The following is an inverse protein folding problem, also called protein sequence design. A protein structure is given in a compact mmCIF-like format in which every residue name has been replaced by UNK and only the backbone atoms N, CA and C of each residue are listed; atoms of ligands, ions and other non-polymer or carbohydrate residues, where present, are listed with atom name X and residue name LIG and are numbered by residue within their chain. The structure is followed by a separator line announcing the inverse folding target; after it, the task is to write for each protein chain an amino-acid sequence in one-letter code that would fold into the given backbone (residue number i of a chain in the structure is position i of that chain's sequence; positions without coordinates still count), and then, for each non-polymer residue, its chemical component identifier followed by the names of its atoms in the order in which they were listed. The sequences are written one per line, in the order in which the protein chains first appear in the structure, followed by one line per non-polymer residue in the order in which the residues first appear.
data_IF_191201027247
#
_entry.id   IF_191201027247
#
_cell.length_a   1.000
_cell.length_b   1.000
_cell.length_c   1.000
_cell.angle_alpha   90.00
_cell.angle_beta   90.00
_cell.angle_gamma   90.00
#
_symmetry.space_group_name_H-M   'P 1'
#
loop_
_entity.id
_entity.type
_entity.pdbx_description
1 polymer ?
#
# COMPACT_ATOMS: atom_id res chain seq x y z
N UNK A 1 11.28 -25.35 28.32
CA UNK A 1 10.74 -25.83 26.82
C UNK A 1 9.41 -24.57 26.52
N UNK A 2 10.03 -24.09 25.57
CA UNK A 2 9.37 -23.08 24.80
C UNK A 2 8.22 -21.88 25.56
N UNK A 3 9.04 -20.34 25.12
CA UNK A 3 8.34 -19.50 26.11
C UNK A 3 7.26 -19.15 25.85
N UNK A 4 5.91 -18.66 26.71
CA UNK A 4 5.27 -17.94 26.45
C UNK A 4 4.94 -16.23 27.07
N UNK A 5 3.96 -15.92 26.91
CA UNK A 5 3.70 -15.31 25.46
C UNK A 5 3.77 -13.71 25.63
N UNK A 6 3.90 -12.83 24.99
CA UNK A 6 4.10 -11.06 25.09
C UNK A 6 2.65 -10.38 23.85
N UNK A 7 2.05 -10.16 23.95
CA UNK A 7 0.86 -9.16 23.46
C UNK A 7 2.34 -7.68 23.84
N UNK A 8 2.74 -7.53 22.28
CA UNK A 8 3.56 -5.94 22.37
C UNK A 8 3.90 -5.19 21.07
N UNK A 9 2.74 -4.20 21.07
CA UNK A 9 2.96 -3.12 20.16
C UNK A 9 3.18 -3.05 18.74
N UNK A 10 2.66 -3.68 18.00
CA UNK A 10 3.12 -3.91 16.12
C UNK A 10 3.43 -1.86 16.23
N UNK A 11 4.46 -1.49 15.69
CA UNK A 11 3.83 0.28 14.87
C UNK A 11 2.73 0.09 14.47
N UNK A 12 2.25 1.27 14.70
CA UNK A 12 0.61 1.32 14.04
C UNK A 12 0.53 1.58 12.49
N UNK A 13 1.19 1.21 11.85
CA UNK A 13 2.03 1.37 10.14
C UNK A 13 1.08 0.38 9.88
N UNK A 14 0.14 0.57 8.31
CA UNK A 14 -0.97 0.21 7.93
C UNK A 14 -0.24 -0.81 7.05
N UNK A 15 1.44 -1.04 7.04
CA UNK A 15 2.07 -2.67 6.13
C UNK A 15 3.49 -2.56 7.04
N UNK A 16 3.94 -3.60 6.42
CA UNK A 16 4.67 -4.65 6.98
C UNK A 16 5.99 -4.71 6.06
N UNK A 17 7.38 -4.77 6.31
CA UNK A 17 8.74 -4.96 5.06
C UNK A 17 8.59 -6.30 5.21
N UNK A 18 8.71 -7.23 3.87
CA UNK A 18 9.08 -8.33 3.86
C UNK A 18 9.97 -8.40 2.65
N UNK A 19 11.25 -9.36 2.45
CA UNK A 19 12.15 -9.20 1.48
C UNK A 19 11.99 -8.50 1.00
N UNK A 20 12.41 -6.80 1.40
CA UNK A 20 12.90 -5.51 0.79
C UNK A 20 11.18 -5.11 0.01
N UNK A 21 10.12 -5.39 0.21
CA UNK A 21 9.38 -5.09 -0.17
C UNK A 21 8.25 -4.85 0.52
N UNK A 22 7.31 -3.68 0.35
CA UNK A 22 6.28 -3.33 1.18
C UNK A 22 4.77 -4.56 1.04
N UNK A 23 4.53 -4.92 2.13
CA UNK A 23 3.38 -5.70 2.08
C UNK A 23 2.18 -4.93 3.30
N UNK A 24 1.14 -5.02 2.46
CA UNK A 24 0.00 -4.65 3.35
C UNK A 24 -1.17 -6.13 4.00
N UNK A 25 -2.14 -5.32 4.97
CA UNK A 25 -2.53 -6.64 5.70
C UNK A 25 -2.69 -7.52 5.27
N UNK A 26 -2.76 -8.99 5.63
CA UNK A 26 -2.79 -10.36 5.03
C UNK A 26 -1.28 -11.08 4.35
N UNK A 27 -0.40 -9.54 4.19
CA UNK A 27 0.83 -10.03 3.52
C UNK A 27 0.82 -9.84 2.04
N UNK A 28 -0.53 -9.40 1.42
CA UNK A 28 -0.25 -8.69 -0.05
C UNK A 28 0.60 -7.80 0.13
N UNK A 29 1.58 -7.79 -1.57
CA UNK A 29 2.69 -7.34 -2.04
C UNK A 29 1.94 -5.78 -2.71
N UNK A 30 1.99 -4.49 -2.07
CA UNK A 30 1.81 -3.02 -2.12
C UNK A 30 3.05 -2.72 -3.72
N UNK A 31 1.87 -1.63 -4.07
CA UNK A 31 2.27 -1.25 -5.18
C UNK A 31 2.49 0.39 -5.03
N UNK A 32 3.29 0.96 -6.12
CA UNK A 32 3.04 2.83 -6.14
C UNK A 32 2.88 2.79 -7.94
N UNK A 33 2.06 3.94 -7.84
CA UNK A 33 1.86 4.07 -9.67
C UNK A 33 3.24 5.14 -10.21
N UNK A 34 4.14 4.89 -10.98
CA UNK A 34 4.78 6.01 -11.79
C UNK A 34 3.85 7.11 -12.06
N UNK A 35 2.72 7.36 -12.46
CA UNK A 35 1.79 8.65 -12.44
C UNK A 35 1.64 9.67 -11.77
N UNK A 36 1.44 8.77 -10.39
CA UNK A 36 0.89 9.66 -9.42
C UNK A 36 2.12 10.29 -8.77
N UNK A 37 2.27 11.75 -8.35
CA UNK A 37 2.96 12.70 -8.01
C UNK A 37 2.91 12.69 -6.75
N UNK A 38 4.21 12.31 -6.25
CA UNK A 38 4.81 11.72 -5.24
C UNK A 38 4.58 13.49 -4.33
N UNK A 39 3.64 13.51 -3.22
CA UNK A 39 3.30 14.64 -1.82
C UNK A 39 2.33 15.40 -2.65
N UNK A 40 1.39 14.54 -3.80
CA UNK A 40 0.64 15.63 -4.12
C UNK A 40 -0.59 15.62 -3.41
N UNK A 41 -1.26 14.55 -2.66
CA UNK A 41 -1.76 14.24 -2.21
C UNK A 41 -3.23 13.83 -3.00
N UNK A 42 -3.07 13.51 -3.88
CA UNK A 42 -3.91 12.71 -4.93
C UNK A 42 -3.34 11.17 -5.44
N UNK A 43 -4.45 10.92 -5.78
CA UNK A 43 -4.13 9.51 -7.05
C UNK A 43 -3.93 9.71 -8.57
N UNK A 44 -4.13 9.32 -9.38
CA UNK A 44 -4.16 9.51 -10.84
C UNK A 44 -4.88 7.83 -11.22
N UNK A 45 -5.14 7.28 -10.41
CA UNK A 45 -5.56 5.69 -10.53
C UNK A 45 -7.06 5.71 -10.23
N UNK A 46 -7.86 5.68 -11.09
CA UNK A 46 -9.43 6.09 -10.71
C UNK A 46 -10.26 4.81 -11.22
N UNK A 47 -11.56 4.69 -11.33
CA UNK A 47 -12.58 3.96 -12.19
C UNK A 47 -11.89 2.99 -12.20
N UNK A 48 -11.73 1.88 -13.40
CA UNK A 48 -11.12 0.80 -14.09
C UNK A 48 -9.65 0.64 -13.77
N UNK A 49 -9.33 1.77 -13.36
CA UNK A 49 -7.62 1.33 -12.89
C UNK A 49 -7.95 0.97 -11.43
N UNK A 50 -8.57 1.54 -10.44
CA UNK A 50 -8.75 1.47 -9.11
C UNK A 50 -9.29 0.15 -9.01
N UNK A 51 -10.02 -0.34 -10.06
CA UNK A 51 -10.57 -1.83 -10.29
C UNK A 51 -9.57 -3.18 -10.28
N UNK A 52 -8.93 -2.75 -10.79
CA UNK A 52 -7.15 -3.54 -11.22
C UNK A 52 -6.45 -3.07 -10.09
N UNK A 53 -6.48 -2.51 -9.50
CA UNK A 53 -5.56 -1.63 -8.70
C UNK A 53 -5.79 -1.05 -7.34
N UNK A 54 -6.58 -1.99 -6.65
CA UNK A 54 -7.45 -1.53 -5.52
C UNK A 54 -6.19 -0.65 -4.86
N UNK A 55 -7.06 0.82 -4.38
CA UNK A 55 -6.21 1.42 -3.29
C UNK A 55 -6.27 1.12 -2.03
N UNK A 56 -5.14 1.01 -0.93
CA UNK A 56 -4.69 0.44 0.48
C UNK A 56 -5.48 1.49 1.25
N UNK A 57 -7.02 1.25 1.67
CA UNK A 57 -7.90 2.09 2.57
C UNK A 57 -6.89 2.47 3.97
N UNK A 58 -7.53 3.29 4.24
CA UNK A 58 -6.97 3.97 5.46
C UNK A 58 -8.53 3.47 6.94
N UNK A 59 -8.46 3.05 7.51
CA UNK A 59 -9.22 2.69 8.57
C UNK A 59 -9.45 3.96 9.23
N UNK A 60 -10.91 4.05 9.66
CA UNK A 60 -11.21 5.32 10.30
C UNK A 60 -10.39 6.09 11.75
N UNK A 61 -9.51 4.75 12.61
CA UNK A 61 -9.14 5.30 13.43
C UNK A 61 -7.90 5.15 13.14
N UNK A 62 -6.99 5.15 12.35
CA UNK A 62 -5.59 5.24 11.95
C UNK A 62 -5.27 6.59 11.37
N UNK A 63 -4.36 6.83 11.69
CA UNK A 63 -3.33 8.18 11.60
C UNK A 63 -2.10 7.64 11.00
N UNK A 64 -1.49 9.08 10.43
CA UNK A 64 -0.45 9.26 9.85
C UNK A 64 0.70 9.06 10.54
N UNK A 65 1.69 8.06 10.57
CA UNK A 65 2.94 7.78 11.41
C UNK A 65 4.25 7.70 10.54
N UNK A 66 5.55 8.38 10.80
CA UNK A 66 6.70 8.15 10.08
C UNK A 66 6.52 8.43 8.86
N UNK A 67 6.96 8.05 7.69
CA UNK A 67 7.12 8.09 6.30
C UNK A 67 5.63 8.00 5.91
N UNK A 68 4.27 7.18 6.50
CA UNK A 68 3.43 7.00 5.73
C UNK A 68 2.31 8.35 6.18
N UNK A 69 1.52 8.73 5.06
CA UNK A 69 0.52 10.33 4.61
C UNK A 69 -1.03 8.99 4.24
N UNK A 70 -1.40 10.18 4.95
CA UNK A 70 -3.24 9.66 4.43
C UNK A 70 -3.41 10.92 3.44
N UNK A 71 -3.94 10.11 1.72
CA UNK A 71 -4.57 10.93 0.98
C UNK A 71 -6.13 10.84 0.63
N UNK A 72 -6.65 12.17 0.58
CA UNK A 72 -8.06 11.62 0.28
C UNK A 72 -8.14 12.07 -0.86
N UNK A 73 -8.49 11.29 -1.69
CA UNK A 73 -9.05 10.50 -2.93
C UNK A 73 -10.03 11.65 -3.53
N UNK A 74 -9.95 11.99 -4.87
CA UNK A 74 -10.96 12.51 -4.87
C UNK A 74 -12.69 12.03 -5.64
N UNK A 75 -12.50 10.84 -5.22
CA UNK A 75 -13.57 9.97 -5.03
C UNK A 75 -14.25 10.00 -3.17
N UNK A 76 -13.78 10.53 -2.50
CA UNK A 76 -13.71 11.17 -1.38
C UNK A 76 -13.34 9.61 -0.16
N UNK A 77 -12.59 9.07 -0.69
CA UNK A 77 -11.90 7.58 0.16
C UNK A 77 -10.83 8.26 0.21
N UNK A 78 -10.19 7.51 1.64
CA UNK A 78 -8.70 7.37 2.26
C UNK A 78 -8.17 6.36 1.86
N UNK A 79 -6.88 7.08 1.35
CA UNK A 79 -5.66 5.76 0.59
C UNK A 79 -4.33 5.97 1.74
N UNK A 80 -3.88 5.06 1.82
CA UNK A 80 -2.26 5.11 2.19
C UNK A 80 -1.50 5.61 1.20
N UNK A 81 -0.48 6.45 1.92
CA UNK A 81 0.63 6.57 1.03
C UNK A 81 1.86 6.52 1.67
N UNK A 82 3.15 5.95 0.91
CA UNK A 82 4.30 5.83 2.14
C UNK A 82 5.08 6.97 1.19
N UNK A 83 6.38 7.42 1.75
CA UNK A 83 6.97 8.85 1.37
C UNK A 83 6.34 9.22 0.40
N UNK A 84 5.22 9.88 0.51
CA UNK A 84 3.85 10.95 -0.14
C UNK A 84 3.79 9.62 -1.86
N UNK A 85 3.94 8.55 -1.94
CA UNK A 85 3.40 7.93 -3.21
C UNK A 85 2.17 6.95 -2.47
N UNK A 86 1.14 7.33 -3.30
CA UNK A 86 -0.04 6.22 -3.07
C UNK A 86 -0.22 4.99 -2.90
N UNK A 87 -0.28 4.04 -2.12
CA UNK A 87 -0.28 2.26 -2.27
C UNK A 87 -1.01 1.68 -2.65
N UNK A 88 -0.87 1.02 -3.43
CA UNK A 88 -2.53 0.02 -4.21
C UNK A 88 -1.67 -1.30 -4.07
N UNK A 89 -3.15 -2.23 -4.18
CA UNK A 89 -2.90 -4.07 -4.24
C UNK A 89 -2.95 -4.06 -5.73
N UNK A 90 -2.84 -5.28 -6.12
CA UNK A 90 -3.13 -5.48 -7.14
C UNK A 90 -4.07 -6.85 -7.42
N UNK A 91 -5.10 -6.58 -8.48
CA UNK A 91 -6.34 -7.35 -8.46
C UNK A 91 -6.01 -9.07 -8.45
N UNK A 92 -4.93 -9.43 -9.57
CA UNK A 92 -4.56 -10.67 -10.32
C UNK A 92 -3.30 -11.03 -8.86
N UNK A 93 -3.44 -10.32 -7.74
CA UNK A 93 -2.18 -11.05 -6.87
C UNK A 93 -3.19 -11.56 -6.03
N UNK A 94 -3.05 -13.28 -5.84
CA UNK A 94 -3.79 -14.31 -5.19
C UNK A 94 -3.59 -14.76 -3.66
N UNK A 95 -2.15 -14.29 -3.87
CA UNK A 95 -1.87 -14.84 -2.61
C UNK A 95 -0.49 -13.91 -2.12
N UNK A 96 0.22 -14.17 -0.50
CA UNK A 96 1.33 -13.24 0.01
C UNK A 96 2.30 -13.48 -1.32
N UNK A 97 2.91 -12.45 -1.37
CA UNK A 97 4.10 -12.52 -2.77
C UNK A 97 4.13 -12.67 -3.51
N UNK A 98 3.34 -12.62 -3.95
CA UNK A 98 2.83 -12.70 -5.42
C UNK A 98 3.59 -11.22 -5.98
N UNK A 99 3.91 -11.23 -6.72
CA UNK A 99 4.32 -9.63 -7.18
C UNK A 99 4.43 -9.46 -9.35
N UNK A 100 2.87 -10.16 -9.44
CA UNK A 100 2.38 -10.05 -10.58
C UNK A 100 2.05 -8.33 -10.95
N UNK A 101 1.81 -7.45 -10.60
CA UNK A 101 1.49 -6.11 -10.85
C UNK A 101 3.06 -5.56 -11.53
N UNK A 102 3.93 -5.94 -11.17
CA UNK A 102 5.55 -5.27 -10.96
C UNK A 102 5.60 -5.06 -12.36
N UNK A 103 6.08 -3.87 -13.15
CA UNK A 103 6.59 -3.94 -14.46
C UNK A 103 5.38 -3.64 -15.68
N UNK A 104 4.16 -3.92 -15.14
CA UNK A 104 2.70 -3.36 -15.93
C UNK A 104 2.54 -1.72 -16.71
N UNK A 105 1.84 -1.89 -17.64
CA UNK A 105 2.05 -0.08 -18.44
C UNK A 105 3.38 0.21 -18.26
N UNK A 106 4.43 -0.56 -19.40
CA UNK A 106 5.44 -0.22 -19.82
C UNK A 106 6.34 -0.10 -17.92
N UNK A 107 6.03 -0.41 -17.06
CA UNK A 107 7.04 -0.08 -16.06
C UNK A 107 6.72 0.89 -14.92
N UNK A 108 5.02 1.26 -15.29
CA UNK A 108 4.53 2.48 -14.78
C UNK A 108 4.53 1.78 -12.89
N UNK A 109 3.94 0.40 -12.74
CA UNK A 109 3.64 -0.26 -11.94
C UNK A 109 4.88 -0.57 -11.08
N UNK A 110 5.42 -0.39 -9.87
CA UNK A 110 6.63 -0.93 -9.31
C UNK A 110 6.03 -1.47 -7.80
N UNK A 111 6.94 -2.35 -7.25
CA UNK A 111 6.68 -2.83 -5.96
C UNK A 111 7.19 -1.26 -5.22
N UNK A 112 6.32 -1.63 -4.15
CA UNK A 112 6.19 -0.47 -2.74
C UNK A 112 8.01 -1.05 -2.40
N UNK A 113 9.08 -0.31 -1.83
CA UNK A 113 9.51 -0.67 -0.95
C UNK A 113 9.99 0.67 0.24
N UNK A 114 10.19 0.05 1.46
CA UNK A 114 10.05 0.47 2.21
C UNK A 114 11.56 1.69 2.38
#
# INVERSE_FOLDING_TARGET
MGGKPADASMPSTPTQAADGTLIGPKGMTLYTFAKDVKGSGASACYDACAANWPPLGVAASARPLGDYSIIIRQDGTRQWAYKGMPLYYFAKDAKPGDKMGNGLLGGAWKVATP
#
